data_IF_446194925338
#
_entry.id   IF_446194925338
#
_cell.length_a   1.000
_cell.length_b   1.000
_cell.length_c   1.000
_cell.angle_alpha   90.00
_cell.angle_beta   90.00
_cell.angle_gamma   90.00
#
_symmetry.space_group_name_H-M   'P 1'
#
loop_
_entity.id
_entity.type
_entity.pdbx_description
1 polymer ?
#
# COMPACT_ATOMS: atom_id res chain seq x y z
N UNK A 1 -11.93 -8.47 5.18
CA UNK A 1 -10.49 -8.61 4.55
C UNK A 1 -10.51 -10.11 3.73
N UNK A 2 -9.68 -10.19 2.88
CA UNK A 2 -9.81 -11.07 2.41
C UNK A 2 -8.67 -12.20 2.48
N UNK A 3 -8.82 -13.44 2.75
CA UNK A 3 -7.55 -14.69 3.40
C UNK A 3 -7.70 -15.51 2.50
N UNK A 4 -6.22 -16.05 1.89
CA UNK A 4 -6.79 -17.55 1.14
C UNK A 4 -6.63 -18.26 2.36
N UNK A 5 -6.15 -18.22 3.39
CA UNK A 5 -6.60 -19.83 4.26
C UNK A 5 -7.86 -19.60 4.99
N UNK A 6 -8.37 -18.63 4.43
CA UNK A 6 -9.92 -18.80 5.55
C UNK A 6 -10.98 -18.64 4.34
N UNK A 7 -10.81 -19.12 3.22
CA UNK A 7 -11.70 -19.24 1.61
C UNK A 7 -12.14 -18.18 1.54
N UNK A 8 -11.71 -17.04 1.74
CA UNK A 8 -12.05 -15.48 1.61
C UNK A 8 -11.72 -15.32 -0.05
N UNK A 9 -11.08 -16.15 -0.80
CA UNK A 9 -10.75 -15.86 -2.36
C UNK A 9 -11.91 -16.51 -3.15
N UNK A 10 -12.42 -16.03 -3.63
CA UNK A 10 -13.30 -16.93 -4.73
C UNK A 10 -12.53 -17.61 -6.00
N UNK A 11 -12.65 -19.48 -5.73
CA UNK A 11 -11.45 -19.75 -6.55
C UNK A 11 -12.54 -20.46 -7.88
N UNK A 12 -12.09 -19.97 -9.56
CA UNK A 12 -12.92 -20.42 -10.51
C UNK A 12 -12.13 -21.67 -10.94
N UNK A 13 -12.50 -22.70 -11.51
CA UNK A 13 -12.08 -24.21 -12.04
C UNK A 13 -11.17 -24.13 -12.63
N UNK A 14 -11.04 -22.64 -13.42
CA UNK A 14 -10.09 -22.21 -14.94
C UNK A 14 -8.43 -21.52 -14.25
N UNK A 15 -8.48 -21.21 -13.22
CA UNK A 15 -7.16 -20.55 -12.72
C UNK A 15 -6.98 -21.15 -11.44
N UNK A 16 -5.19 -21.24 -11.47
CA UNK A 16 -4.62 -21.10 -10.25
C UNK A 16 -4.86 -21.29 -9.37
N UNK A 17 -4.66 -21.18 -7.74
CA UNK A 17 -4.98 -20.93 -6.49
C UNK A 17 -4.18 -19.33 -6.83
N UNK A 18 -2.91 -19.36 -7.10
CA UNK A 18 -2.00 -18.24 -7.48
C UNK A 18 -2.68 -17.43 -7.56
N UNK A 19 -3.18 -17.39 -9.06
CA UNK A 19 -3.50 -16.68 -10.12
C UNK A 19 -4.88 -15.91 -9.70
N UNK A 20 -5.39 -17.25 -8.70
CA UNK A 20 -6.80 -16.34 -8.12
C UNK A 20 -6.92 -15.09 -7.23
N UNK A 21 -5.42 -15.31 -6.20
CA UNK A 21 -4.33 -14.44 -5.41
C UNK A 21 -4.49 -13.36 -5.75
N UNK A 22 -3.89 -13.58 -7.11
CA UNK A 22 -3.10 -11.79 -7.92
C UNK A 22 -4.98 -11.12 -8.63
N UNK A 23 -5.51 -12.09 -8.84
CA UNK A 23 -6.94 -11.26 -9.22
C UNK A 23 -7.67 -10.82 -8.02
N UNK A 24 -7.53 -11.19 -6.96
CA UNK A 24 -8.10 -10.57 -5.73
C UNK A 24 -7.49 -9.65 -5.27
N UNK A 25 -6.05 -9.38 -5.36
CA UNK A 25 -5.33 -8.63 -4.92
C UNK A 25 -5.44 -6.91 -5.45
N UNK A 26 -5.68 -7.06 -7.05
CA UNK A 26 -5.85 -6.16 -8.11
C UNK A 26 -7.58 -5.19 -7.50
N UNK A 27 -8.11 -6.00 -6.20
CA UNK A 27 -9.52 -5.34 -6.46
C UNK A 27 -9.51 -5.05 -4.95
N UNK A 28 -8.60 -4.99 -4.16
CA UNK A 28 -8.33 -4.42 -3.07
C UNK A 28 -7.16 -2.95 -3.03
N UNK A 29 -8.03 -2.14 -1.93
CA UNK A 29 -7.69 -1.25 -1.88
C UNK A 29 -5.86 -0.79 -0.93
N UNK A 30 -6.26 -1.60 -0.01
CA UNK A 30 -5.09 -1.69 1.13
C UNK A 30 -4.66 -3.12 1.36
N UNK A 31 -3.47 -3.44 0.66
CA UNK A 31 -2.77 -4.67 1.46
C UNK A 31 -2.09 -4.53 2.86
N UNK A 32 -1.94 -5.83 3.57
CA UNK A 32 -0.96 -6.11 4.67
C UNK A 32 -0.42 -7.05 4.42
N UNK A 33 0.86 -7.12 4.10
CA UNK A 33 1.99 -7.90 3.89
C UNK A 33 2.77 -8.17 5.50
N UNK A 34 2.40 -9.74 5.90
CA UNK A 34 3.17 -9.90 6.99
C UNK A 34 4.68 -10.93 6.38
N UNK A 35 5.91 -10.73 6.79
CA UNK A 35 6.87 -11.67 6.72
C UNK A 35 7.51 -12.28 7.91
N UNK A 36 7.45 -13.55 7.95
CA UNK A 36 7.64 -14.84 9.17
C UNK A 36 9.03 -14.97 8.74
N UNK A 37 9.47 -15.81 9.43
CA UNK A 37 10.64 -16.69 9.46
C UNK A 37 10.49 -17.80 8.39
N UNK A 38 9.52 -18.14 7.66
CA UNK A 38 9.63 -18.91 6.90
C UNK A 38 9.36 -18.84 5.04
N UNK A 39 9.83 -19.35 4.25
CA UNK A 39 9.99 -18.73 3.23
C UNK A 39 8.61 -19.00 2.25
N UNK A 40 8.03 -19.62 3.10
CA UNK A 40 6.78 -20.66 2.44
C UNK A 40 6.79 -20.95 0.96
N UNK A 41 5.45 -21.36 0.02
CA UNK A 41 5.42 -22.11 -1.05
C UNK A 41 5.77 -20.84 -2.43
N UNK A 42 6.72 -22.03 -3.11
CA UNK A 42 7.16 -21.15 -3.94
C UNK A 42 6.55 -20.91 -5.08
N UNK A 43 6.42 -19.36 -5.41
CA UNK A 43 5.70 -19.45 -6.93
C UNK A 43 6.30 -19.70 -8.52
N UNK A 44 5.21 -20.31 -8.90
CA UNK A 44 4.86 -20.75 -10.43
C UNK A 44 5.28 -19.66 -11.21
N UNK A 45 5.10 -18.33 -11.33
CA UNK A 45 5.03 -17.28 -11.75
C UNK A 45 6.38 -16.54 -11.42
N UNK A 46 6.99 -16.27 -10.75
CA UNK A 46 8.13 -16.07 -9.98
C UNK A 46 9.64 -16.31 -9.32
N UNK A 47 10.00 -15.49 -9.38
CA UNK A 47 11.39 -15.69 -8.52
C UNK A 47 11.37 -16.17 -7.04
N UNK A 48 10.57 -15.16 -6.30
CA UNK A 48 9.99 -15.53 -5.05
C UNK A 48 8.78 -16.30 -4.30
N UNK A 49 8.40 -16.56 -2.69
CA UNK A 49 7.29 -17.15 -2.81
C UNK A 49 6.09 -16.51 -2.86
N UNK A 50 4.76 -17.03 -3.02
CA UNK A 50 3.49 -16.87 -3.61
C UNK A 50 3.77 -14.91 -2.92
N UNK A 51 3.52 -15.12 -1.56
CA UNK A 51 3.70 -14.02 -0.55
C UNK A 51 4.09 -12.93 -0.82
N UNK A 52 5.98 -12.83 -1.69
CA UNK A 52 6.68 -12.19 -1.61
C UNK A 52 6.00 -11.65 -3.59
N UNK A 53 5.64 -12.46 -4.36
CA UNK A 53 5.00 -11.97 -5.63
C UNK A 53 4.00 -10.97 -5.41
N UNK A 54 2.99 -11.75 -4.58
CA UNK A 54 1.79 -10.88 -3.79
C UNK A 54 1.98 -9.64 -3.98
N UNK A 55 3.03 -9.52 -2.94
CA UNK A 55 3.54 -7.96 -2.63
C UNK A 55 4.16 -6.94 -3.73
N UNK A 56 4.78 -7.86 -4.35
CA UNK A 56 5.44 -7.23 -5.85
C UNK A 56 4.59 -7.11 -6.13
N UNK A 57 3.62 -7.56 -7.03
CA UNK A 57 2.31 -7.43 -7.73
C UNK A 57 1.56 -6.04 -6.96
N UNK A 58 1.45 -5.98 -5.47
CA UNK A 58 0.65 -4.91 -5.36
C UNK A 58 1.20 -3.73 -4.97
N UNK A 59 2.46 -3.72 -5.02
CA UNK A 59 3.47 -2.44 -5.19
C UNK A 59 3.54 -2.46 -6.71
N UNK A 60 3.35 -2.81 -7.45
CA UNK A 60 3.46 -2.58 -9.25
C UNK A 60 1.78 -2.15 -9.53
N UNK A 61 0.93 -2.43 -8.77
CA UNK A 61 -0.41 -1.88 -9.09
C UNK A 61 -0.37 -0.71 -7.71
N UNK A 62 0.20 0.04 -7.38
CA UNK A 62 0.25 0.72 -7.06
C UNK A 62 -0.80 1.15 -5.43
N UNK A 63 -0.87 -0.14 -4.55
CA UNK A 63 -1.89 -0.16 -3.81
C UNK A 63 -1.02 0.41 -2.78
N UNK A 64 -2.27 0.70 -1.60
CA UNK A 64 -1.41 0.96 -0.30
C UNK A 64 -1.18 -0.37 0.37
N UNK A 65 0.06 -0.26 0.60
CA UNK A 65 0.95 -1.38 1.48
C UNK A 65 1.23 -1.01 2.85
N UNK A 66 1.13 -1.93 3.55
CA UNK A 66 1.59 -2.05 4.84
C UNK A 66 2.57 -3.35 4.80
N UNK A 67 3.87 -2.98 5.80
CA UNK A 67 4.35 -4.62 5.66
C UNK A 67 5.58 -4.62 7.03
N UNK A 68 5.05 -5.69 7.63
CA UNK A 68 5.46 -6.15 8.76
C UNK A 68 6.27 -7.65 8.57
N UNK A 69 7.50 -7.04 9.38
CA UNK A 69 8.41 -7.95 9.52
C UNK A 69 8.73 -8.55 10.64
N UNK A 70 9.10 -10.06 11.06
CA UNK A 70 8.72 -10.36 12.56
C UNK A 70 10.08 -9.64 13.06
N UNK A 71 10.63 -9.59 14.18
CA UNK A 71 11.66 -8.80 14.75
C UNK A 71 13.13 -9.45 14.33
N UNK A 72 13.01 -11.15 14.93
CA UNK A 72 14.04 -11.56 14.84
C UNK A 72 14.58 -11.64 13.11
N UNK A 73 14.20 -11.68 11.79
CA UNK A 73 14.11 -11.49 10.80
C UNK A 73 14.66 -10.23 10.21
N UNK A 74 14.17 -9.25 11.13
CA UNK A 74 14.24 -7.83 10.87
C UNK A 74 15.67 -7.19 10.60
N UNK A 75 15.95 -7.78 12.34
CA UNK A 75 17.68 -7.39 12.78
C UNK A 75 18.71 -8.56 12.09
N UNK A 76 18.52 -9.88 11.81
CA UNK A 76 18.99 -10.60 10.89
C UNK A 76 19.40 -9.65 9.91
N UNK A 77 17.95 -9.50 8.94
CA UNK A 77 18.62 -9.12 7.54
C UNK A 77 19.55 -7.52 7.60
N UNK A 78 19.33 -6.89 9.00
CA UNK A 78 21.01 -5.56 8.91
C UNK A 78 21.74 -6.35 8.81
N UNK A 79 22.14 -6.88 9.54
CA UNK A 79 23.73 -8.00 9.34
C UNK A 79 23.37 -8.70 8.29
N UNK A 80 22.74 -9.49 7.07
CA UNK A 80 22.90 -9.63 6.12
C UNK A 80 23.18 -8.43 4.67
N UNK A 81 22.58 -7.28 5.54
CA UNK A 81 22.94 -6.15 4.56
C UNK A 81 24.52 -5.89 4.77
N UNK A 82 24.85 -5.87 5.59
CA UNK A 82 26.49 -5.85 5.23
C UNK A 82 27.37 -6.70 5.12
N UNK A 83 27.04 -8.34 4.83
CA UNK A 83 27.78 -9.51 4.80
C UNK A 83 27.75 -9.82 3.50
N UNK A 84 26.43 -9.63 2.86
CA UNK A 84 25.52 -10.00 1.50
C UNK A 84 27.06 -10.82 0.37
N UNK A 85 27.77 -9.33 0.67
CA UNK A 85 29.03 -9.55 -0.41
C UNK A 85 30.01 -10.66 -0.29
N UNK A 86 30.30 -10.92 1.46
CA UNK A 86 31.08 -11.85 1.53
C UNK A 86 30.71 -13.56 0.98
N UNK A 87 29.78 -13.80 0.42
CA UNK A 87 29.14 -15.25 -0.10
C UNK A 87 29.08 -16.19 1.37
N UNK A 88 29.25 -15.95 2.80
CA UNK A 88 29.04 -16.45 3.54
C UNK A 88 28.41 -16.43 4.98
N UNK A 89 27.37 -15.35 4.51
CA UNK A 89 26.28 -15.18 5.49
C UNK A 89 25.08 -16.57 5.05
N UNK A 90 24.79 -17.09 6.48
CA UNK A 90 23.66 -18.14 7.04
C UNK A 90 22.71 -17.49 7.75
N UNK A 91 21.44 -17.71 7.22
CA UNK A 91 20.42 -17.46 8.08
C UNK A 91 20.66 -18.48 9.37
N UNK A 92 19.99 -17.15 10.74
CA UNK A 92 20.08 -17.73 11.97
C UNK A 92 18.34 -18.25 12.47
N UNK A 93 17.26 -17.53 11.84
CA UNK A 93 16.40 -17.10 11.86
C UNK A 93 15.21 -17.39 11.14
N UNK A 94 15.66 -16.55 9.84
CA UNK A 94 15.00 -17.01 8.60
C UNK A 94 15.55 -18.43 8.17
N UNK A 95 14.67 -19.27 7.42
CA UNK A 95 14.68 -20.35 7.17
C UNK A 95 15.24 -20.67 5.48
N UNK A 96 15.31 -19.55 5.24
CA UNK A 96 15.55 -19.28 3.64
C UNK A 96 16.52 -17.76 3.56
N UNK A 97 17.88 -17.72 2.73
CA UNK A 97 18.36 -16.64 2.34
C UNK A 97 17.99 -15.87 1.25
N UNK A 98 16.78 -16.40 0.76
CA UNK A 98 15.91 -15.43 -0.16
C UNK A 98 15.03 -14.52 0.71
N UNK A 99 14.69 -14.94 1.67
CA UNK A 99 13.79 -13.89 2.67
C UNK A 99 14.20 -12.60 2.55
N UNK A 100 16.21 -12.43 3.08
CA UNK A 100 16.90 -11.17 2.95
C UNK A 100 16.95 -10.55 2.19
N UNK A 101 17.35 -11.33 1.01
CA UNK A 101 17.02 -10.90 -0.49
C UNK A 101 16.12 -9.87 -1.07
N UNK A 102 14.78 -10.43 -0.58
CA UNK A 102 13.36 -9.81 -0.72
C UNK A 102 13.48 -8.85 -0.13
N UNK A 103 13.48 -8.64 1.28
CA UNK A 103 13.29 -7.60 2.25
C UNK A 103 14.66 -6.51 1.90
N UNK A 104 15.63 -6.94 1.27
CA UNK A 104 16.64 -5.73 0.80
C UNK A 104 16.33 -5.20 -0.17
N UNK A 105 15.27 -5.72 -1.39
CA UNK A 105 14.70 -5.20 -2.64
C UNK A 105 13.55 -4.61 -2.50
N UNK A 106 13.07 -4.66 -1.58
CA UNK A 106 11.57 -4.19 -0.69
C UNK A 106 12.46 -3.01 -0.24
N UNK A 107 13.17 -2.71 0.38
CA UNK A 107 13.69 -1.64 0.88
C UNK A 107 14.24 -0.54 0.31
N UNK A 108 14.82 -1.10 -1.08
CA UNK A 108 15.35 -0.25 -2.15
C UNK A 108 14.29 0.50 -2.73
N UNK A 109 13.47 -0.66 -2.85
CA UNK A 109 12.38 -0.20 -3.94
C UNK A 109 11.49 0.53 -3.37
N UNK A 110 10.72 0.33 -1.69
CA UNK A 110 9.94 1.14 -1.60
C UNK A 110 10.03 2.85 -0.52
N UNK A 111 9.70 3.50 -1.14
CA UNK A 111 10.67 4.83 -0.55
C UNK A 111 9.42 5.11 0.34
N UNK A 112 8.39 5.24 0.33
CA UNK A 112 7.47 5.83 0.65
C UNK A 112 6.40 4.72 1.64
N UNK A 113 6.83 3.71 1.81
CA UNK A 113 5.81 2.61 3.02
C UNK A 113 6.77 2.03 3.83
N UNK A 114 5.94 2.59 5.16
CA UNK A 114 6.64 1.94 6.19
C UNK A 114 6.66 1.04 6.24
N UNK A 115 7.90 0.06 6.37
CA UNK A 115 8.23 -1.31 6.67
C UNK A 115 8.53 -1.33 8.64
N UNK A 116 7.76 -1.95 8.88
CA UNK A 116 7.76 -1.91 10.58
C UNK A 116 8.07 -3.66 11.03
N UNK A 117 9.09 -3.56 11.85
CA UNK A 117 9.41 -4.55 12.92
C UNK A 117 8.20 -4.73 13.73
N UNK A 118 7.76 -6.42 13.90
CA UNK A 118 7.03 -6.63 14.82
C UNK A 118 7.37 -7.43 15.81
N UNK A 119 6.70 -7.84 17.53
CA UNK A 119 7.24 -9.19 18.21
C UNK A 119 6.02 -9.90 18.25
N UNK A 120 4.76 -9.29 18.21
CA UNK A 120 3.53 -9.35 18.80
C UNK A 120 2.63 -8.82 17.91
N UNK A 121 1.17 -9.93 17.45
CA UNK A 121 0.24 -9.53 17.04
C UNK A 121 -0.12 -7.67 17.55
N UNK A 122 -0.42 -8.12 18.57
CA UNK A 122 -0.86 -6.99 19.22
C UNK A 122 0.07 -4.83 18.34
N UNK A 123 1.39 -5.50 17.95
CA UNK A 123 1.89 -4.58 17.39
C UNK A 123 1.60 -4.33 16.22
N UNK A 124 1.34 -5.29 15.47
CA UNK A 124 0.52 -4.60 13.83
C UNK A 124 -0.99 -4.22 14.45
N UNK A 125 -1.89 -4.91 15.32
CA UNK A 125 -2.72 -3.66 15.25
C UNK A 125 -2.58 -2.61 15.78
N UNK A 126 -1.87 -1.95 16.90
CA UNK A 126 -1.14 -0.79 17.08
C UNK A 126 -1.42 0.12 16.07
N UNK A 127 -0.02 -0.05 15.33
CA UNK A 127 0.42 0.52 13.99
C UNK A 127 -0.59 0.84 13.24
N UNK A 128 -1.38 -0.52 13.08
CA UNK A 128 -2.23 -0.26 11.61
C UNK A 128 -3.95 0.78 11.96
N UNK A 129 -4.06 0.26 13.25
CA UNK A 129 -5.02 1.94 14.23
C UNK A 129 -4.47 3.43 13.56
N UNK A 130 -2.97 3.54 14.34
CA UNK A 130 -2.66 4.81 14.32
C UNK A 130 -2.11 5.42 12.45
N UNK A 131 -1.86 4.09 11.44
CA UNK A 131 -2.08 4.53 10.24
C UNK A 131 -2.84 5.04 9.51
N UNK A 132 -4.25 3.83 10.03
CA UNK A 132 -5.23 4.28 9.43
C UNK A 132 -6.08 5.14 10.01
N UNK A 133 -6.14 6.18 11.29
CA UNK A 133 -6.16 7.16 11.42
C UNK A 133 -5.51 8.39 10.81
N UNK A 134 -4.25 8.13 10.63
CA UNK A 134 -3.63 9.63 9.79
C UNK A 134 -4.24 9.28 8.15
N UNK A 135 -4.69 8.05 7.93
CA UNK A 135 -5.09 8.17 6.31
C UNK A 135 -6.25 8.67 6.26
N UNK A 136 -7.51 8.36 7.27
CA UNK A 136 -8.63 9.25 7.10
C UNK A 136 -8.85 10.25 7.89
N UNK A 137 -7.86 11.12 8.39
CA UNK A 137 -7.57 11.95 8.90
C UNK A 137 -7.31 13.33 7.40
N UNK A 138 -6.21 12.49 6.86
CA UNK A 138 -5.61 13.22 5.32
C UNK A 138 -6.92 13.11 4.70
N UNK A 139 -7.77 11.81 4.38
CA UNK A 139 -8.91 11.98 3.20
C UNK A 139 -9.88 13.01 3.92
N UNK A 140 -10.44 13.20 4.84
CA UNK A 140 -11.13 14.03 5.83
C UNK A 140 -10.51 15.37 5.03
N UNK A 141 -9.45 15.66 5.05
CA UNK A 141 -9.15 16.93 5.14
C UNK A 141 -8.75 17.60 3.40
N UNK A 142 -8.38 16.44 2.67
CA UNK A 142 -8.91 16.40 0.96
C UNK A 142 -10.40 16.60 0.77
N UNK A 143 -11.38 16.58 1.37
CA UNK A 143 -12.80 16.26 0.80
C UNK A 143 -13.31 17.73 1.28
N UNK A 144 -12.37 18.40 2.73
CA UNK A 144 -12.88 19.49 3.20
C UNK A 144 -12.35 20.66 2.51
N UNK A 145 -10.89 20.49 1.56
CA UNK A 145 -10.47 21.56 0.59
C UNK A 145 -11.04 21.63 -0.98
N UNK A 146 -11.69 20.41 -1.21
CA UNK A 146 -12.47 19.92 -2.43
C UNK A 146 -13.84 20.84 -2.59
N UNK A 147 -14.31 20.79 -0.63
CA UNK A 147 -15.78 21.53 -1.02
C UNK A 147 -15.38 22.79 -0.87
N UNK A 148 -14.32 23.54 -0.23
CA UNK A 148 -14.05 25.31 -0.30
C UNK A 148 -13.80 25.55 -1.39
N UNK A 149 -12.82 24.79 -2.47
CA UNK A 149 -12.64 25.06 -3.52
C UNK A 149 -14.15 25.15 -4.66
N UNK A 150 -14.79 24.56 -4.48
CA UNK A 150 -15.97 24.21 -5.53
C UNK A 150 -17.19 25.69 -5.00
N UNK A 151 -16.62 25.76 -3.65
CA UNK A 151 -17.57 26.64 -3.00
C UNK A 151 -17.04 28.39 -3.92
N UNK A 152 -15.74 28.15 -3.60
CA UNK A 152 -15.07 29.28 -3.69
C UNK A 152 -15.22 29.83 -5.60
N UNK A 153 -15.30 28.51 -6.50
CA UNK A 153 -15.76 28.47 -7.87
C UNK A 153 -17.14 28.89 -8.24
N UNK A 154 -17.96 28.52 -7.76
CA UNK A 154 -19.61 28.79 -7.79
C UNK A 154 -20.20 30.67 -7.65
N UNK A 155 -19.55 30.65 -6.34
CA UNK A 155 -19.19 32.11 -6.09
C UNK A 155 -18.62 33.00 -6.48
N UNK A 156 -17.51 33.00 -7.53
CA UNK A 156 -16.75 33.30 -8.65
C UNK A 156 -17.98 33.61 -10.30
N UNK A 157 -18.41 32.39 -10.60
CA UNK A 157 -19.12 32.17 -11.49
C UNK A 157 -20.59 33.25 -11.11
N UNK A 158 -20.80 33.15 -10.04
CA UNK A 158 -22.01 34.31 -9.95
C UNK A 158 -21.78 35.30 -9.75
N UNK A 159 -20.34 35.73 -9.18
CA UNK A 159 -19.88 37.17 -9.14
C UNK A 159 -20.09 37.64 -10.78
N UNK A 160 -19.17 36.86 -11.60
CA UNK A 160 -19.40 37.65 -12.64
C UNK A 160 -20.63 37.48 -13.73
N UNK A 161 -21.07 36.46 -13.20
CA UNK A 161 -22.55 37.10 -14.00
C UNK A 161 -23.33 38.19 -13.63
N UNK A 162 -23.28 38.75 -12.44
CA UNK A 162 -23.66 39.58 -11.64
C UNK A 162 -22.95 40.99 -12.32
N UNK A 163 -21.86 41.06 -12.28
CA UNK A 163 -20.87 41.84 -13.41
C UNK A 163 -21.48 42.19 -14.44
N UNK A 164 -21.93 41.11 -15.25
CA UNK A 164 -22.57 41.47 -16.98
C UNK A 164 -23.65 41.60 -16.47
N UNK A 165 -24.68 41.43 -15.78
CA UNK A 165 -25.90 41.83 -15.41
C UNK A 165 -26.07 43.91 -15.24
N UNK A 166 -24.74 43.99 -14.43
CA UNK A 166 -24.66 45.26 -14.24
C UNK A 166 -24.67 46.25 -15.47
N UNK A 167 -23.43 45.76 -16.39
CA UNK A 167 -23.22 46.49 -18.11
C UNK A 167 -24.30 46.59 -18.69
N UNK A 168 -25.39 44.90 -18.58
CA UNK A 168 -26.30 44.88 -19.75
C UNK A 168 -27.42 46.57 -19.22
N UNK A 169 -27.43 46.57 -17.41
CA UNK A 169 -28.67 47.61 -17.24
C UNK A 169 -27.86 48.70 -17.55
N UNK A 170 -26.49 49.15 -17.13
CA UNK A 170 -25.75 50.46 -17.88
C UNK A 170 -26.33 50.64 -19.22
N UNK A 171 -26.01 49.89 -19.81
CA UNK A 171 -26.13 49.75 -21.29
C UNK A 171 -27.36 50.04 -21.63
N UNK A 172 -28.75 50.07 -21.37
CA UNK A 172 -29.55 50.10 -21.29
C UNK A 172 -30.42 51.57 -21.08
N UNK A 173 -29.63 51.83 -19.96
CA UNK A 173 -30.23 53.37 -19.20
C UNK A 173 -29.17 54.39 -20.04
N UNK A 174 -28.36 54.07 -20.83
CA UNK A 174 -27.69 55.33 -21.55
C UNK A 174 -28.11 55.40 -23.39
N UNK A 175 -29.13 54.98 -23.01
CA UNK A 175 -29.79 54.87 -24.29
C UNK A 175 -31.28 55.80 -24.46
#
# INVERSE_FOLDING_TARGET
PVMHDKGGIPYTQEKTLEESCYTELQTCDIVICIIGNKYGTESMLGNYSITMEELKTAIKARKKVYTYIVKDVYIENQTYEKNKDSGLFKPAFADDIRIHEFISELKATIKNSPIQSFEAVADIITNLKSQFSGLFQHLLSQEASATESKTVYDLQATSDEIKNLIKDISRQNDE
#
